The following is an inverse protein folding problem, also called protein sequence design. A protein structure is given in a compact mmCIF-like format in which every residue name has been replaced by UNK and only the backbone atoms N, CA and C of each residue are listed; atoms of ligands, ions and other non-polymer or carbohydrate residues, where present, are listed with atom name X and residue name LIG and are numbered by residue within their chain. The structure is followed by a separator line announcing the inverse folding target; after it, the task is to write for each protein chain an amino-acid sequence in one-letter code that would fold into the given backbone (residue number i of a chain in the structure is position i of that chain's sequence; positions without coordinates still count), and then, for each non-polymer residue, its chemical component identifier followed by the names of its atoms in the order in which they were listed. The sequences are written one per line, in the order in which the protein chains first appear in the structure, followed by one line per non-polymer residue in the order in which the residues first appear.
data_IF_912025735705
#
_entry.id   IF_912025735705
#
_cell.length_a   1.000
_cell.length_b   1.000
_cell.length_c   1.000
_cell.angle_alpha   90.00
_cell.angle_beta   90.00
_cell.angle_gamma   90.00
#
_symmetry.space_group_name_H-M   'P 1'
#
loop_
_entity.id
_entity.type
_entity.pdbx_description
1 polymer ?
#
# COMPACT_ATOMS: atom_id res chain seq x y z
N UNK A 1 3.69 23.82 0.23
CA UNK A 1 4.34 23.05 1.33
C UNK A 1 4.95 21.46 1.01
N UNK A 2 5.74 20.80 1.12
CA UNK A 2 6.64 19.69 0.43
C UNK A 2 5.49 18.44 1.12
N UNK A 3 4.77 18.07 -0.25
CA UNK A 3 3.90 16.82 0.60
C UNK A 3 4.47 15.65 1.32
N UNK A 4 4.12 15.30 1.96
CA UNK A 4 4.80 14.11 3.20
C UNK A 4 5.14 12.99 1.88
N UNK A 5 5.78 12.09 2.07
CA UNK A 5 6.28 10.51 1.64
C UNK A 5 5.64 9.62 2.50
N UNK A 6 5.03 8.67 1.27
CA UNK A 6 4.39 7.74 1.82
C UNK A 6 5.77 6.75 2.19
N UNK A 7 5.67 6.29 3.82
CA UNK A 7 6.75 5.26 4.37
C UNK A 7 5.93 4.01 4.49
N UNK A 8 6.81 2.98 3.98
CA UNK A 8 6.31 1.64 3.62
C UNK A 8 7.37 1.08 5.14
N UNK A 9 6.88 0.02 5.47
CA UNK A 9 7.41 -0.64 7.30
C UNK A 9 6.92 -1.75 7.05
N UNK A 10 8.29 -2.85 6.33
CA UNK A 10 7.95 -4.35 6.22
C UNK A 10 8.05 -4.70 7.13
N UNK A 11 6.96 -6.01 7.21
CA UNK A 11 7.12 -6.94 8.26
C UNK A 11 7.70 -8.12 7.33
N UNK A 12 8.51 -9.08 8.54
CA UNK A 12 9.13 -9.96 7.96
C UNK A 12 8.72 -11.58 8.88
N UNK A 13 8.95 -12.12 8.09
CA UNK A 13 8.85 -13.79 8.60
C UNK A 13 10.24 -14.28 9.09
N UNK A 14 10.05 -15.50 10.30
CA UNK A 14 11.25 -15.75 10.96
C UNK A 14 12.46 -16.04 9.31
N UNK A 15 12.13 -16.88 8.62
CA UNK A 15 12.55 -16.77 7.32
C UNK A 15 13.53 -16.16 6.28
N UNK A 16 12.90 -14.93 6.52
CA UNK A 16 13.41 -13.47 5.81
C UNK A 16 12.35 -12.92 4.88
N UNK A 17 11.64 -13.60 4.70
CA UNK A 17 10.29 -13.44 3.63
C UNK A 17 9.63 -12.78 3.91
N UNK A 18 8.97 -11.35 2.61
CA UNK A 18 8.33 -10.28 3.58
C UNK A 18 6.75 -10.89 3.95
N UNK A 19 5.84 -10.90 4.59
CA UNK A 19 4.50 -11.52 5.23
C UNK A 19 3.60 -10.15 4.87
N UNK A 20 3.96 -8.57 5.22
CA UNK A 20 3.14 -7.73 5.00
C UNK A 20 3.89 -6.72 5.13
N UNK A 21 3.62 -5.38 4.89
CA UNK A 21 3.87 -4.09 5.29
C UNK A 21 3.34 -2.83 5.78
N UNK A 22 3.37 -1.91 6.55
CA UNK A 22 2.35 -1.22 7.04
C UNK A 22 2.92 0.05 6.36
N UNK A 23 1.99 1.04 6.00
CA UNK A 23 1.64 2.71 5.22
C UNK A 23 1.66 3.81 6.00
N UNK A 24 2.06 4.52 5.75
CA UNK A 24 1.80 5.94 6.99
C UNK A 24 0.24 5.95 6.02
N UNK A 25 -0.85 6.29 7.06
CA UNK A 25 -2.01 6.84 6.23
C UNK A 25 -2.36 8.43 6.17
N UNK A 26 -1.37 9.02 7.02
CA UNK A 26 -1.90 10.87 7.17
C UNK A 26 -2.10 11.34 5.73
N UNK A 27 -1.62 10.42 4.38
CA UNK A 27 -1.99 10.82 2.81
C UNK A 27 -2.47 10.43 2.35
N UNK A 28 -2.68 9.13 2.31
CA UNK A 28 -3.70 7.90 1.47
C UNK A 28 -5.24 8.12 1.28
N UNK A 29 -5.47 8.96 0.34
CA UNK A 29 -7.00 8.59 -0.12
C UNK A 29 -6.76 6.84 -0.62
N UNK A 30 -8.01 7.13 -0.71
CA UNK A 30 -8.51 5.51 -1.72
C UNK A 30 -7.70 5.48 -3.09
N UNK A 31 -8.25 6.49 -3.75
CA UNK A 31 -7.93 6.87 -5.22
C UNK A 31 -6.41 6.22 -5.47
N UNK A 32 -5.22 7.01 -4.80
CA UNK A 32 -4.02 6.05 -4.71
C UNK A 32 -3.80 4.67 -4.63
N UNK A 33 -4.72 4.25 -3.09
CA UNK A 33 -4.01 2.88 -2.89
C UNK A 33 -5.11 1.98 -4.02
N UNK A 34 -6.22 2.15 -4.64
CA UNK A 34 -6.84 1.54 -5.49
C UNK A 34 -5.67 1.30 -7.37
N UNK A 35 -5.29 2.46 -7.30
CA UNK A 35 -4.10 2.87 -8.53
C UNK A 35 -2.84 2.23 -8.64
N UNK A 36 -2.58 2.06 -6.90
CA UNK A 36 -0.91 0.95 -6.80
C UNK A 36 -1.48 -0.03 -7.04
N UNK A 37 -2.30 -0.67 -5.98
CA UNK A 37 -3.21 -1.90 -5.83
C UNK A 37 -3.03 -2.80 -7.21
N UNK A 38 -3.78 -1.98 -8.12
CA UNK A 38 -4.04 -2.60 -9.45
C UNK A 38 -2.70 -2.38 -10.72
N UNK A 39 -2.31 -1.47 -10.16
CA UNK A 39 -0.46 -1.94 -11.08
C UNK A 39 0.02 -2.98 -10.64
N UNK A 40 0.00 -3.97 -9.81
CA UNK A 40 0.99 -4.59 -9.09
C UNK A 40 0.24 -6.16 -9.74
N UNK A 41 1.15 -6.90 -10.50
CA UNK A 41 0.39 -7.97 -11.26
C UNK A 41 0.42 -8.77 -10.43
N UNK A 42 -0.59 -10.12 -10.59
CA UNK A 42 -0.64 -10.84 -9.90
C UNK A 42 -2.26 -10.48 -8.67
N UNK A 43 -2.58 -9.25 -8.68
CA UNK A 43 -3.59 -8.47 -7.74
C UNK A 43 -4.74 -8.36 -8.45
N UNK A 44 -5.63 -8.95 -8.12
CA UNK A 44 -6.88 -9.17 -8.69
C UNK A 44 -8.08 -8.62 -7.61
N UNK A 45 -9.26 -8.58 -8.19
CA UNK A 45 -10.58 -7.95 -7.34
C UNK A 45 -10.75 -7.17 -5.99
N UNK A 46 -9.76 -6.45 -6.49
CA UNK A 46 -9.60 -4.52 -5.82
C UNK A 46 -11.14 -4.21 -5.32
N UNK A 47 -11.35 -4.16 -3.93
CA UNK A 47 -12.71 -3.53 -3.77
C UNK A 47 -12.54 -2.62 -2.28
N UNK A 48 -13.82 -1.91 -2.18
CA UNK A 48 -13.65 -1.37 -1.01
C UNK A 48 -14.48 -1.71 -0.29
N UNK A 49 -14.09 -1.77 1.29
CA UNK A 49 -14.73 -2.85 2.06
C UNK A 49 -15.39 -1.34 2.92
N UNK A 50 -17.07 -1.43 3.52
CA UNK A 50 -17.14 -0.19 4.26
C UNK A 50 -17.97 -0.45 5.43
N UNK A 51 -17.95 -1.91 6.26
CA UNK A 51 -18.01 -2.14 7.52
C UNK A 51 -17.60 -2.84 8.26
N UNK A 52 -16.05 -2.42 8.50
CA UNK A 52 -14.92 -3.05 9.38
C UNK A 52 -14.07 -2.08 9.55
N UNK A 53 -12.92 -2.98 10.16
CA UNK A 53 -11.48 -2.21 10.04
C UNK A 53 -10.80 -2.47 8.71
N UNK A 54 -11.63 -3.72 7.79
CA UNK A 54 -11.07 -3.63 6.74
C UNK A 54 -11.63 -2.53 5.67
N UNK A 55 -10.07 -1.68 4.95
CA UNK A 55 -10.77 -0.59 3.71
C UNK A 55 -10.64 -0.65 2.90
N UNK A 56 -9.70 -1.54 2.19
CA UNK A 56 -9.80 -2.70 1.23
C UNK A 56 -9.44 -4.03 1.18
N UNK A 57 -10.65 -5.01 0.07
CA UNK A 57 -9.89 -6.36 0.04
C UNK A 57 -9.28 -6.39 -1.42
N UNK A 58 -8.50 -7.70 -2.09
CA UNK A 58 -8.60 -7.95 -2.73
C UNK A 58 -7.69 -9.22 -3.00
N UNK A 59 -7.35 -9.84 -3.68
CA UNK A 59 -6.72 -11.06 -3.61
C UNK A 59 -5.60 -10.89 -4.64
N UNK A 60 -4.26 -11.63 -4.16
CA UNK A 60 -3.34 -11.60 -4.50
C UNK A 60 -2.19 -12.71 -4.71
N UNK A 61 -1.84 -13.54 -5.74
CA UNK A 61 -1.70 -14.57 -6.26
C UNK A 61 -2.53 -15.87 -5.94
N UNK A 62 -3.86 -15.78 -5.86
CA UNK A 62 -4.89 -16.67 -5.49
C UNK A 62 -5.19 -16.55 -4.37
N UNK A 63 -4.32 -15.39 -3.14
CA UNK A 63 -4.77 -15.51 -1.33
C UNK A 63 -5.54 -14.12 -1.60
N UNK A 64 -6.09 -14.56 -0.20
CA UNK A 64 -7.30 -13.20 0.00
C UNK A 64 -6.36 -12.65 1.28
N UNK A 65 -6.60 -11.14 0.56
CA UNK A 65 -5.13 -10.53 1.19
C UNK A 65 -6.32 -8.71 1.74
N UNK A 66 -5.86 -7.71 2.35
CA UNK A 66 -6.70 -7.02 2.98
C UNK A 66 -5.40 -5.68 3.21
N UNK A 67 -6.01 -4.53 3.04
CA UNK A 67 -5.81 -3.10 3.36
C UNK A 67 -6.15 -3.10 4.85
N UNK A 68 -6.06 -2.72 6.03
CA UNK A 68 -6.86 -2.66 7.38
C UNK A 68 -6.07 -1.78 8.25
N UNK A 69 -7.17 -0.78 8.55
CA UNK A 69 -6.89 0.20 9.55
C UNK A 69 -6.97 -0.13 11.02
N UNK A 70 -6.12 -0.90 11.65
CA UNK A 70 -6.40 -1.36 12.86
C UNK A 70 -6.74 -1.00 13.95
N UNK A 71 -5.86 0.07 14.30
CA UNK A 71 -6.40 1.11 15.18
C UNK A 71 -7.29 2.26 15.20
N UNK A 72 -7.63 2.49 13.90
CA UNK A 72 -8.76 3.71 14.31
C UNK A 72 -8.21 5.29 14.11
N UNK A 73 -6.53 5.30 14.72
CA UNK A 73 -5.95 6.48 15.19
C UNK A 73 -5.47 7.16 13.35
N UNK A 74 -5.66 6.35 12.60
CA UNK A 74 -5.27 6.95 11.07
C UNK A 74 -4.00 6.93 11.33
N UNK A 75 -3.01 6.51 12.22
CA UNK A 75 -1.47 6.37 12.01
C UNK A 75 -0.79 5.20 10.70
N UNK A 76 -1.16 4.23 10.72
CA UNK A 76 -0.86 3.25 9.51
C UNK A 76 -1.72 2.30 9.19
N UNK A 77 -1.92 1.64 8.26
CA UNK A 77 -2.63 0.53 7.29
C UNK A 77 -1.60 -0.08 7.44
N UNK A 78 -2.42 -1.42 7.41
CA UNK A 78 -1.39 -3.01 7.36
C UNK A 78 -2.14 -3.35 5.99
N UNK A 79 -0.63 -4.46 5.33
CA UNK A 79 -1.29 -4.32 3.92
C UNK A 79 -0.62 -6.09 4.13
N UNK A 80 -1.65 -6.57 3.41
CA UNK A 80 -1.02 -8.39 4.03
C UNK A 80 -2.21 -9.66 3.68
N UNK A 81 -1.91 -10.97 3.84
CA UNK A 81 -2.99 -11.59 3.65
C UNK A 81 -3.79 -11.63 4.79
N UNK A 82 -4.99 -12.24 4.50
CA UNK A 82 -6.01 -12.28 5.83
C UNK A 82 -5.95 -13.28 6.64
N UNK A 83 -4.89 -14.16 6.34
CA UNK A 83 -4.72 -15.18 7.41
C UNK A 83 -3.46 -15.47 7.44
N UNK A 84 -2.37 -14.74 7.82
CA UNK A 84 -1.14 -14.07 7.54
C UNK A 84 -0.31 -15.34 7.90
N UNK A 85 -0.60 -16.05 9.66
CA UNK A 85 -0.47 -17.42 10.15
C UNK A 85 -0.27 -18.54 9.04
N UNK A 86 -0.85 -18.63 8.30
CA UNK A 86 -0.77 -19.86 7.23
C UNK A 86 -0.83 -19.16 5.68
N UNK A 87 -0.65 -17.93 5.53
CA UNK A 87 -0.21 -17.80 4.03
C UNK A 87 1.45 -17.61 3.98
N UNK A 88 1.69 -18.41 2.62
CA UNK A 88 3.10 -18.12 2.36
C UNK A 88 3.76 -17.00 1.26
N UNK A 89 2.85 -16.37 0.63
CA UNK A 89 2.93 -15.59 -0.30
C UNK A 89 3.74 -14.12 0.05
N UNK A 90 5.02 -14.23 -1.14
CA UNK A 90 6.06 -12.95 -0.78
C UNK A 90 4.83 -11.56 -1.11
N UNK A 91 5.36 -10.42 -0.36
CA UNK A 91 4.81 -8.89 -0.14
C UNK A 91 5.97 -8.02 -0.89
N UNK A 92 6.75 -8.53 -0.77
CA UNK A 92 7.73 -7.93 -1.15
C UNK A 92 7.60 -7.14 -2.35
N UNK A 93 6.92 -7.80 -3.85
CA UNK A 93 6.32 -6.81 -5.06
C UNK A 93 5.09 -5.50 -4.65
N UNK A 94 4.50 -5.89 -3.57
CA UNK A 94 3.22 -4.75 -3.30
C UNK A 94 4.04 -3.54 -2.68
N UNK A 95 4.75 -4.00 -1.81
CA UNK A 95 6.06 -3.24 -0.84
C UNK A 95 6.80 -2.27 -2.19
N UNK A 96 7.18 -2.71 -2.95
CA UNK A 96 8.17 -2.22 -4.12
C UNK A 96 7.37 -1.20 -5.34
N UNK A 97 5.92 -1.61 -5.11
CA UNK A 97 5.20 -0.83 -5.91
C UNK A 97 4.87 0.46 -5.12
N UNK A 98 4.47 0.46 -3.70
CA UNK A 98 4.55 1.31 -2.87
C UNK A 98 5.61 2.45 -2.59
N UNK A 99 6.63 1.97 -2.84
CA UNK A 99 8.02 2.99 -3.15
C UNK A 99 7.94 3.65 -4.18
N UNK A 100 8.10 2.89 -5.17
CA UNK A 100 7.87 3.29 -6.83
C UNK A 100 6.87 4.42 -7.10
N UNK A 101 5.89 4.31 -6.44
CA UNK A 101 4.32 5.59 -6.55
C UNK A 101 4.97 6.88 -6.14
N UNK A 102 6.09 6.81 -5.06
CA UNK A 102 6.68 7.69 -4.42
C UNK A 102 7.21 8.63 -5.24
N UNK A 103 8.58 7.78 -5.76
CA UNK A 103 9.50 8.41 -7.09
C UNK A 103 8.40 9.38 -8.08
N UNK A 104 7.68 8.45 -8.65
CA UNK A 104 6.91 9.11 -9.31
C UNK A 104 6.02 10.18 -9.26
N UNK A 105 5.18 10.19 -7.93
CA UNK A 105 4.68 11.75 -7.88
C UNK A 105 6.26 12.57 -7.46
N UNK A 106 6.98 12.23 -6.87
CA UNK A 106 8.00 13.14 -6.18
C UNK A 106 8.48 14.16 -7.71
N UNK A 107 8.81 12.78 -8.73
CA UNK A 107 9.06 13.70 -10.35
C UNK A 107 8.23 14.03 -11.07
N UNK A 108 6.75 14.18 -10.73
CA UNK A 108 5.50 15.01 -11.74
C UNK A 108 5.72 16.50 -10.51
N UNK A 109 5.84 16.58 -9.50
CA UNK A 109 5.85 17.55 -8.82
C UNK A 109 6.73 18.54 -8.70
N UNK A 110 8.42 17.84 -9.12
CA UNK A 110 9.49 18.60 -9.45
C UNK A 110 9.35 19.41 -10.97
N UNK A 111 8.68 18.50 -11.74
CA UNK A 111 7.91 18.76 -13.04
C UNK A 111 6.83 20.34 -12.88
N UNK A 112 5.98 20.24 -12.49
CA UNK A 112 5.38 21.39 -12.36
C UNK A 112 5.37 22.30 -11.46
N UNK A 113 6.43 22.09 -10.42
CA UNK A 113 7.05 23.38 -9.51
C UNK A 113 7.84 23.97 -10.66
N UNK A 114 8.61 23.85 -11.77
CA UNK A 114 9.51 24.35 -12.65
C UNK A 114 8.80 25.18 -13.76
N UNK A 115 7.48 24.40 -13.83
CA UNK A 115 6.27 25.45 -15.10
C UNK A 115 6.08 26.25 -14.60
N UNK A 116 6.05 26.44 -12.82
CA UNK A 116 5.24 27.76 -12.41
C UNK A 116 6.22 28.71 -12.16
N UNK A 117 7.70 28.84 -12.60
CA UNK A 117 8.42 29.78 -12.51
C UNK A 117 8.56 30.92 -13.33
N UNK A 118 7.93 30.34 -14.73
CA UNK A 118 7.79 31.14 -15.95
C UNK A 118 6.10 31.75 -16.32
#
# INVERSE_FOLDING_TARGET
GVRPLVKTYPVFRGDGSMLALEVTSAWLTFRPLFSIMRSVPGVVDVRRQYFNEDRILFVYLGVDCVINEPWGDNSRYWIGPKSPEISSIDMAPINIAFQNHQTLLGHLWGFFKNAKRF
#
